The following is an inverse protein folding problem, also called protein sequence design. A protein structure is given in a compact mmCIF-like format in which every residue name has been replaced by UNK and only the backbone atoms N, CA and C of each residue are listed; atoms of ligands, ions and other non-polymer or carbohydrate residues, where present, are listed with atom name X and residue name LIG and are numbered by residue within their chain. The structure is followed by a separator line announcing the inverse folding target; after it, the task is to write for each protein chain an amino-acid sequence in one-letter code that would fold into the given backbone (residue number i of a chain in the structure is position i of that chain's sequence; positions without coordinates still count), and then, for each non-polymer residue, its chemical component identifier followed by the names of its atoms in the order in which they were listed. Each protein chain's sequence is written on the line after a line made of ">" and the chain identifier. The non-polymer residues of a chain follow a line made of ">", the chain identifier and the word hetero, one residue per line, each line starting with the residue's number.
data_IF_366189717715
#
_entry.id   IF_366189717715
#
_cell.length_a   1.000
_cell.length_b   1.000
_cell.length_c   1.000
_cell.angle_alpha   90.00
_cell.angle_beta   90.00
_cell.angle_gamma   90.00
#
_symmetry.space_group_name_H-M   'P 1'
#
loop_
_entity.id
_entity.type
_entity.pdbx_description
1 polymer ?
#
# COMPACT_ATOMS: atom_id res chain seq x y z
N UNK A 1 -66.01 -51.73 49.76
CA UNK A 1 -67.55 -51.79 49.91
C UNK A 1 -68.03 -50.32 49.98
N UNK A 2 -69.07 -50.14 49.94
CA UNK A 2 -69.86 -49.08 49.45
C UNK A 2 -69.28 -47.46 49.10
N UNK A 3 -69.68 -46.94 48.29
CA UNK A 3 -70.76 -46.05 47.47
C UNK A 3 -70.85 -44.69 48.49
N UNK A 4 -70.75 -43.72 47.81
CA UNK A 4 -71.93 -42.67 47.62
C UNK A 4 -71.53 -41.42 47.05
N UNK A 5 -72.52 -41.54 45.81
CA UNK A 5 -72.80 -40.34 45.01
C UNK A 5 -73.10 -38.99 45.56
N UNK A 6 -72.74 -37.51 45.08
CA UNK A 6 -73.68 -36.12 45.05
C UNK A 6 -72.79 -34.93 45.01
N UNK A 7 -72.71 -34.86 43.82
CA UNK A 7 -73.58 -33.55 42.50
C UNK A 7 -73.88 -32.51 43.02
N UNK A 8 -73.28 -31.29 43.09
CA UNK A 8 -73.95 -29.88 42.75
C UNK A 8 -73.49 -29.11 42.28
N UNK A 9 -74.09 -28.94 40.89
CA UNK A 9 -73.47 -27.83 39.94
C UNK A 9 -74.50 -26.73 40.34
N UNK A 10 -73.31 -25.45 40.39
CA UNK A 10 -73.65 -23.91 39.70
C UNK A 10 -72.39 -23.57 39.35
N UNK A 11 -73.21 -22.77 38.49
CA UNK A 11 -72.61 -21.90 37.18
C UNK A 11 -71.82 -20.52 37.29
N UNK A 12 -71.13 -19.98 35.96
CA UNK A 12 -70.60 -18.75 36.32
C UNK A 12 -69.46 -17.64 37.32
N UNK A 13 -68.66 -17.65 36.90
CA UNK A 13 -68.59 -16.64 35.34
C UNK A 13 -67.31 -16.33 34.87
N UNK A 14 -66.52 -16.47 33.96
CA UNK A 14 -65.21 -16.08 33.61
C UNK A 14 -65.02 -14.68 33.96
N UNK A 15 -63.38 -14.87 34.58
CA UNK A 15 -62.80 -13.34 34.58
C UNK A 15 -61.52 -14.04 34.35
N UNK A 16 -60.64 -14.19 33.49
CA UNK A 16 -59.04 -14.02 33.01
C UNK A 16 -58.40 -12.55 32.94
N UNK A 17 -57.80 -12.88 34.50
CA UNK A 17 -56.97 -11.64 34.49
C UNK A 17 -55.50 -12.49 34.00
N UNK A 18 -54.94 -12.48 32.44
CA UNK A 18 -53.62 -12.46 32.36
C UNK A 18 -52.86 -11.16 32.28
N UNK A 19 -52.36 -11.08 33.37
CA UNK A 19 -51.24 -9.80 33.43
C UNK A 19 -50.41 -10.56 32.52
N UNK A 20 -50.37 -9.88 31.25
CA UNK A 20 -49.05 -9.43 30.32
C UNK A 20 -48.16 -8.57 30.53
N UNK A 21 -47.16 -8.89 31.16
CA UNK A 21 -45.84 -8.04 31.12
C UNK A 21 -45.50 -7.34 30.08
N UNK A 22 -45.81 -6.11 29.50
CA UNK A 22 -45.03 -5.73 28.19
C UNK A 22 -43.70 -5.40 28.97
N UNK A 23 -43.38 -6.33 28.45
CA UNK A 23 -41.56 -5.81 28.52
C UNK A 23 -41.27 -5.29 26.96
N UNK A 24 -40.89 -3.87 27.49
CA UNK A 24 -40.81 -3.16 26.23
C UNK A 24 -39.19 -3.57 26.05
N UNK A 25 -39.06 -4.53 25.11
CA UNK A 25 -37.97 -4.35 24.63
C UNK A 25 -37.28 -3.14 24.27
N UNK A 26 -36.38 -2.43 24.61
CA UNK A 26 -35.54 -1.66 24.26
C UNK A 26 -34.56 -1.65 23.47
N UNK A 27 -34.65 -1.53 22.28
CA UNK A 27 -33.89 -1.42 20.76
C UNK A 27 -32.68 -0.71 21.38
N UNK A 28 -31.69 -1.41 21.79
CA UNK A 28 -30.72 -0.87 21.85
C UNK A 28 -30.39 0.15 20.27
N UNK A 29 -30.64 1.48 20.59
CA UNK A 29 -30.56 2.30 19.14
C UNK A 29 -28.52 1.99 19.05
N UNK A 30 -28.41 1.45 18.18
CA UNK A 30 -26.96 0.95 17.62
C UNK A 30 -26.63 2.56 17.32
N UNK A 31 -25.73 2.96 18.30
CA UNK A 31 -25.10 4.33 18.26
C UNK A 31 -24.18 4.21 16.91
N UNK A 32 -24.64 4.85 15.68
CA UNK A 32 -23.76 4.77 14.46
C UNK A 32 -22.74 5.27 15.25
N UNK A 33 -21.38 4.63 14.69
CA UNK A 33 -20.17 5.24 15.11
C UNK A 33 -20.01 6.37 14.22
N UNK A 34 -19.35 7.97 14.54
CA UNK A 34 -19.43 9.08 13.54
C UNK A 34 -18.29 8.57 12.61
N UNK A 35 -19.01 9.06 11.13
CA UNK A 35 -18.10 8.85 10.09
C UNK A 35 -16.62 8.67 10.24
N UNK A 36 -15.58 8.03 9.72
CA UNK A 36 -14.20 7.86 9.82
C UNK A 36 -13.89 8.76 8.36
N UNK A 37 -12.35 9.69 8.49
CA UNK A 37 -12.42 10.07 6.99
C UNK A 37 -11.85 8.92 6.38
N UNK A 38 -11.64 9.17 5.28
CA UNK A 38 -11.49 8.14 4.11
C UNK A 38 -9.53 8.32 4.42
N UNK A 39 -8.69 6.99 4.00
CA UNK A 39 -7.69 7.42 4.39
C UNK A 39 -7.03 6.39 3.11
N UNK A 40 -5.93 7.41 2.30
CA UNK A 40 -5.11 6.79 1.44
C UNK A 40 -3.73 6.14 2.29
N UNK A 41 -3.55 4.75 1.83
CA UNK A 41 -2.55 4.39 2.11
C UNK A 41 -1.33 3.68 1.36
N UNK A 42 -1.94 3.71 0.29
CA UNK A 42 -0.63 3.11 -0.84
C UNK A 42 -1.19 4.20 -1.69
N UNK A 43 -0.02 4.40 -2.86
CA UNK A 43 -0.12 4.81 -4.22
C UNK A 43 0.30 3.75 -5.09
N UNK A 44 0.28 3.16 -6.26
CA UNK A 44 0.57 2.68 -6.87
C UNK A 44 0.46 3.10 -8.45
N UNK A 45 1.94 3.57 -9.62
CA UNK A 45 3.43 3.21 -8.73
C UNK A 45 3.34 4.27 -7.71
N UNK A 46 4.80 4.40 -7.12
CA UNK A 46 4.73 5.35 -5.88
C UNK A 46 5.28 6.42 -6.34
N UNK A 47 5.23 6.94 -7.66
CA UNK A 47 5.49 8.14 -8.10
C UNK A 47 4.71 8.03 -9.61
N UNK A 48 5.17 9.28 -10.13
CA UNK A 48 4.63 9.42 -11.53
C UNK A 48 5.68 9.92 -12.11
N UNK A 49 5.34 10.12 -13.53
CA UNK A 49 6.33 10.89 -14.80
C UNK A 49 5.73 12.49 -15.03
N UNK A 50 6.72 13.57 -14.39
CA UNK A 50 6.75 15.05 -14.68
C UNK A 50 6.23 15.00 -16.25
N UNK A 51 4.94 16.43 -16.21
CA UNK A 51 4.12 16.98 -17.53
C UNK A 51 3.66 15.48 -18.36
N UNK A 52 3.07 14.46 -18.00
CA UNK A 52 2.33 13.08 -18.36
C UNK A 52 0.91 12.83 -17.77
N UNK A 53 0.43 12.22 -18.45
CA UNK A 53 -0.92 11.83 -17.32
C UNK A 53 -0.91 10.30 -17.80
N UNK A 54 -1.11 9.82 -15.87
CA UNK A 54 -1.02 8.84 -15.73
C UNK A 54 -1.60 7.92 -14.90
N UNK A 55 -2.93 6.56 -14.66
CA UNK A 55 -3.43 6.21 -14.16
C UNK A 55 -2.30 5.88 -13.11
N UNK A 56 -3.24 6.31 -12.00
CA UNK A 56 -2.29 5.77 -10.03
C UNK A 56 -3.54 5.20 -9.72
N UNK A 57 -3.13 4.03 -8.89
CA UNK A 57 -3.94 3.12 -8.02
C UNK A 57 -3.89 4.08 -6.46
N UNK A 58 -4.78 4.04 -5.96
CA UNK A 58 -4.77 4.37 -4.25
C UNK A 58 -5.57 3.42 -3.74
N UNK A 59 -4.91 2.77 -2.85
CA UNK A 59 -5.40 1.67 -1.75
C UNK A 59 -5.51 1.94 -0.48
N UNK A 60 -6.30 1.95 0.12
CA UNK A 60 -6.67 2.65 1.75
C UNK A 60 -7.97 1.74 1.97
N UNK A 61 -8.48 2.85 3.13
CA UNK A 61 -9.89 2.75 3.92
C UNK A 61 -11.11 3.62 3.38
N UNK A 62 -12.04 3.08 3.38
CA UNK A 62 -13.13 4.17 2.53
C UNK A 62 -13.20 4.58 1.32
N UNK A 63 -12.56 4.39 0.37
CA UNK A 63 -11.98 4.64 -0.96
C UNK A 63 -13.13 4.65 -1.88
N UNK A 64 -13.93 3.62 -1.68
CA UNK A 64 -15.05 3.27 -2.17
C UNK A 64 -16.24 4.39 -2.22
N UNK A 65 -16.16 5.31 -0.84
CA UNK A 65 -16.98 6.02 -0.85
C UNK A 65 -16.68 7.44 -1.32
N UNK A 66 -15.36 7.86 -1.68
CA UNK A 66 -14.86 9.02 -2.33
C UNK A 66 -15.53 9.21 -3.17
N UNK A 67 -16.19 11.23 -3.47
CA UNK A 67 -16.46 11.58 -3.99
C UNK A 67 -15.90 12.31 -5.21
N UNK A 68 -14.81 12.65 -4.34
CA UNK A 68 -13.54 13.40 -5.56
C UNK A 68 -11.99 12.75 -4.97
N UNK A 69 -10.88 12.78 -5.62
CA UNK A 69 -9.55 13.03 -5.40
C UNK A 69 -8.82 14.09 -5.90
N UNK A 70 -8.51 14.95 -4.88
CA UNK A 70 -7.76 16.10 -5.44
C UNK A 70 -6.04 16.01 -5.41
N UNK A 71 -5.60 16.59 -6.22
CA UNK A 71 -4.23 16.87 -6.95
C UNK A 71 -4.02 18.05 -6.62
N UNK A 72 -3.11 18.31 -5.44
CA UNK A 72 -2.23 19.89 -5.67
C UNK A 72 -3.85 20.98 -5.71
N UNK A 73 -4.73 20.82 -4.68
CA UNK A 73 -6.04 21.68 -4.88
C UNK A 73 -7.21 21.41 -5.85
N UNK A 74 -6.41 20.55 -7.42
CA UNK A 74 -7.30 20.42 -8.60
C UNK A 74 -7.93 19.05 -8.46
N UNK A 75 -8.99 18.84 -8.52
CA UNK A 75 -9.74 17.47 -8.86
C UNK A 75 -8.95 17.06 -9.66
N UNK A 76 -9.17 15.53 -9.73
CA UNK A 76 -8.48 14.49 -10.77
C UNK A 76 -9.27 13.55 -10.88
N UNK A 77 -9.52 13.36 -12.33
CA UNK A 77 -10.56 12.15 -13.07
C UNK A 77 -10.33 10.85 -11.97
N UNK A 78 -11.96 10.12 -11.54
CA UNK A 78 -11.48 9.05 -11.23
C UNK A 78 -11.88 7.96 -12.13
N UNK A 79 -11.16 7.09 -12.34
CA UNK A 79 -11.70 6.24 -13.46
C UNK A 79 -12.45 4.79 -13.33
N UNK A 80 -12.60 4.22 -11.73
CA UNK A 80 -13.02 3.39 -11.28
C UNK A 80 -13.00 3.59 -9.30
N UNK A 81 -13.18 2.85 -8.98
CA UNK A 81 -13.43 2.51 -7.61
C UNK A 81 -14.20 1.93 -6.84
N UNK A 82 -13.83 1.28 -5.85
CA UNK A 82 -14.70 -0.20 -5.22
C UNK A 82 -13.70 -1.03 -3.98
N UNK A 83 -14.26 -2.02 -3.37
CA UNK A 83 -13.53 -3.13 -2.51
C UNK A 83 -12.09 -3.59 -2.80
N UNK A 84 -11.35 -3.67 -2.47
CA UNK A 84 -10.12 -3.70 -2.63
C UNK A 84 -9.34 -5.61 -1.64
N UNK A 85 -9.06 -6.57 -2.30
CA UNK A 85 -8.88 -8.29 -1.89
C UNK A 85 -7.42 -7.51 -0.91
N UNK A 86 -7.26 -8.24 0.06
CA UNK A 86 -6.10 -8.04 1.10
C UNK A 86 -5.04 -9.72 1.00
N UNK A 87 -4.13 -9.07 0.22
CA UNK A 87 -3.24 -10.22 -0.11
C UNK A 87 -2.89 -11.40 1.23
N UNK A 88 -2.96 -12.81 0.92
CA UNK A 88 -2.79 -13.68 2.20
C UNK A 88 -1.15 -12.94 3.21
N UNK A 89 -1.18 -13.14 4.36
CA UNK A 89 -0.36 -12.46 5.27
C UNK A 89 -0.15 -11.27 5.15
N UNK A 90 -1.24 -10.55 4.97
CA UNK A 90 -0.87 -9.25 5.19
C UNK A 90 -1.88 -8.48 5.54
N UNK A 91 -1.85 -7.59 6.46
CA UNK A 91 -2.95 -6.61 7.01
C UNK A 91 -4.07 -5.51 6.58
N UNK A 92 -4.97 -5.48 6.20
CA UNK A 92 -6.25 -4.63 5.87
C UNK A 92 -6.22 -3.53 6.38
N UNK A 93 -5.37 -2.84 7.29
CA UNK A 93 -5.13 -1.95 8.37
C UNK A 93 -3.70 -1.25 7.82
N UNK A 94 -2.98 -2.05 7.38
CA UNK A 94 -1.80 -1.61 6.52
C UNK A 94 -2.05 -1.43 4.95
N UNK A 95 -2.90 -1.87 4.13
CA UNK A 95 -2.78 -2.18 2.85
C UNK A 95 -4.27 -1.29 2.60
N UNK A 96 -5.15 -1.13 3.45
CA UNK A 96 -6.11 -0.83 2.85
C UNK A 96 -7.25 -2.07 2.07
N UNK A 97 -8.47 -1.95 2.25
CA UNK A 97 -9.69 -2.93 1.50
C UNK A 97 -10.48 -2.25 0.95
N UNK A 98 -10.32 -1.25 0.00
CA UNK A 98 -10.68 -0.21 -0.30
C UNK A 98 -9.79 0.76 -1.71
N UNK A 99 -10.06 0.57 -2.89
CA UNK A 99 -9.33 1.66 -3.76
C UNK A 99 -9.95 2.21 -4.81
N UNK A 100 -9.03 3.45 -5.31
CA UNK A 100 -9.76 4.17 -6.48
C UNK A 100 -8.87 4.44 -7.43
N UNK A 101 -8.97 4.29 -8.48
CA UNK A 101 -7.64 4.43 -9.78
C UNK A 101 -8.20 5.72 -10.05
N UNK A 102 -7.46 6.86 -10.17
CA UNK A 102 -7.23 7.95 -10.85
C UNK A 102 -6.73 8.42 -11.91
N UNK A 103 -6.61 9.48 -13.02
CA UNK A 103 -5.67 9.44 -13.86
C UNK A 103 -5.78 11.08 -13.80
N UNK A 104 -4.36 11.27 -13.62
CA UNK A 104 -3.72 12.78 -13.18
C UNK A 104 -2.60 13.12 -14.37
N UNK A 105 -2.96 14.18 -14.53
CA UNK A 105 -1.57 14.70 -15.29
C UNK A 105 -1.05 15.67 -14.39
N UNK A 106 0.69 15.96 -14.62
CA UNK A 106 1.73 16.36 -13.72
C UNK A 106 2.34 17.51 -14.35
N UNK A 107 2.30 18.37 -14.10
CA UNK A 107 3.66 19.70 -14.43
C UNK A 107 4.77 19.64 -13.99
N UNK A 108 5.35 20.47 -14.20
CA UNK A 108 6.62 20.67 -13.45
C UNK A 108 6.71 20.93 -12.23
N UNK A 109 6.62 19.46 -11.95
CA UNK A 109 6.96 19.63 -10.01
C UNK A 109 7.43 18.55 -9.12
N UNK A 110 8.04 18.35 -8.09
CA UNK A 110 8.58 17.24 -8.01
C UNK A 110 7.81 16.06 -7.17
N UNK A 111 7.05 16.81 -6.53
CA UNK A 111 5.71 16.07 -5.74
C UNK A 111 4.53 16.85 -5.81
N UNK A 112 3.20 15.75 -5.44
CA UNK A 112 1.97 16.04 -5.25
C UNK A 112 1.64 15.65 -4.14
N UNK A 113 0.51 16.30 -3.35
CA UNK A 113 -0.75 15.68 -2.60
C UNK A 113 -1.43 15.86 -2.60
N UNK A 114 -1.68 14.05 -2.66
CA UNK A 114 -3.38 13.82 -2.89
C UNK A 114 -4.40 13.84 -1.66
N UNK A 115 -5.14 13.98 -1.77
CA UNK A 115 -6.60 13.98 -0.53
C UNK A 115 -7.99 13.70 -1.86
N UNK A 116 -8.04 12.30 -0.75
CA UNK A 116 -9.60 11.49 -1.01
C UNK A 116 -10.54 12.48 -0.08
N UNK A 117 -11.67 12.18 -1.04
CA UNK A 117 -12.56 13.62 -0.45
C UNK A 117 -14.05 12.29 -0.60
N UNK A 118 -14.65 12.46 0.78
CA UNK A 118 -16.23 12.32 0.46
C UNK A 118 -16.73 13.16 0.83
N UNK A 119 -18.33 13.06 0.69
CA UNK A 119 -19.35 14.40 1.02
C UNK A 119 -19.36 15.07 2.45
N UNK A 120 -18.80 14.13 3.41
CA UNK A 120 -18.33 14.69 4.82
C UNK A 120 -17.03 15.17 5.47
N UNK A 121 -16.55 14.35 5.31
CA UNK A 121 -14.48 14.27 5.38
C UNK A 121 -13.64 13.88 4.38
N UNK A 122 -12.51 14.69 4.62
CA UNK A 122 -10.92 14.48 3.80
C UNK A 122 -10.11 13.49 4.73
N UNK A 123 -8.76 13.21 3.08
CA UNK A 123 -7.82 12.50 4.08
C UNK A 123 -6.93 13.00 4.78
N UNK A 124 -6.03 12.93 5.03
CA UNK A 124 -4.69 13.68 5.51
C UNK A 124 -3.81 13.48 4.21
N UNK A 125 -3.15 14.13 3.75
CA UNK A 125 -2.54 14.30 2.44
C UNK A 125 -1.58 13.15 2.39
N UNK A 126 -1.74 12.66 1.35
CA UNK A 126 -0.90 11.51 1.09
C UNK A 126 0.22 11.93 -0.35
N UNK A 127 1.55 12.00 0.03
CA UNK A 127 2.48 12.19 -1.09
C UNK A 127 2.63 11.44 -2.36
N UNK A 128 2.58 11.84 -3.41
CA UNK A 128 2.85 11.11 -4.54
C UNK A 128 4.47 11.97 -4.94
N UNK A 129 5.69 11.56 -5.53
CA UNK A 129 7.05 11.58 -5.97
C UNK A 129 6.07 11.79 -7.71
N UNK A 130 6.97 13.08 -8.27
CA UNK A 130 7.27 13.47 -9.35
C UNK A 130 7.99 13.44 -10.25
N UNK A 131 8.77 12.48 -10.51
CA UNK A 131 10.02 12.17 -11.25
C UNK A 131 10.04 12.45 -12.85
N UNK A 132 11.37 12.18 -13.49
CA UNK A 132 11.15 12.04 -15.09
C UNK A 132 12.42 10.82 -15.49
N UNK A 133 12.50 10.76 -16.61
CA UNK A 133 13.37 9.48 -17.41
C UNK A 133 13.11 8.27 -16.05
N UNK A 134 12.33 8.10 -16.12
CA UNK A 134 11.97 6.80 -15.44
C UNK A 134 12.22 5.35 -16.22
N UNK A 135 12.78 4.26 -15.98
CA UNK A 135 13.25 3.38 -16.68
C UNK A 135 12.40 2.40 -15.80
N UNK A 136 11.63 1.29 -17.04
CA UNK A 136 11.06 0.09 -16.16
C UNK A 136 12.33 -0.90 -16.04
N UNK A 137 12.01 -1.86 -15.09
CA UNK A 137 13.16 -2.75 -14.67
C UNK A 137 12.73 -4.20 -16.20
N UNK A 138 13.33 -4.87 -16.15
CA UNK A 138 14.00 -5.88 -17.43
C UNK A 138 13.71 -7.12 -17.00
N UNK A 139 12.44 -7.83 -17.02
CA UNK A 139 12.94 -9.94 -16.59
C UNK A 139 13.63 -9.96 -17.86
N UNK A 140 13.77 -11.25 -17.23
CA UNK A 140 14.22 -11.91 -15.97
C UNK A 140 16.12 -11.05 -15.70
N UNK A 141 16.11 -10.64 -14.46
CA UNK A 141 16.83 -9.83 -13.71
C UNK A 141 17.52 -10.52 -12.44
N UNK A 142 17.51 -11.71 -12.37
CA UNK A 142 17.51 -12.67 -11.15
C UNK A 142 18.95 -12.78 -10.48
N UNK A 143 19.97 -12.43 -11.32
CA UNK A 143 21.28 -12.77 -11.26
C UNK A 143 22.21 -11.60 -11.78
N UNK A 144 23.66 -12.11 -11.53
CA UNK A 144 24.33 -10.94 -11.63
C UNK A 144 24.66 -11.45 -13.57
N UNK A 145 24.72 -12.30 -14.33
CA UNK A 145 24.50 -12.41 -15.48
C UNK A 145 23.19 -11.48 -16.12
N UNK A 146 22.40 -11.98 -15.25
CA UNK A 146 20.94 -11.53 -16.48
C UNK A 146 20.95 -9.88 -15.66
N UNK A 147 21.91 -9.45 -14.97
CA UNK A 147 21.83 -7.56 -14.05
C UNK A 147 21.45 -7.05 -15.54
N UNK A 148 20.21 -5.97 -15.33
CA UNK A 148 20.27 -4.72 -15.73
C UNK A 148 20.82 -3.61 -15.80
N UNK A 149 21.86 -3.57 -16.82
CA UNK A 149 22.57 -2.38 -16.47
C UNK A 149 21.89 -0.81 -16.92
N UNK A 150 22.49 -0.04 -15.85
CA UNK A 150 22.26 1.39 -15.74
C UNK A 150 22.99 1.95 -15.72
N UNK A 151 22.97 3.30 -16.45
CA UNK A 151 23.31 4.64 -16.76
C UNK A 151 23.63 5.34 -15.31
N UNK A 152 24.27 6.37 -14.79
CA UNK A 152 24.37 6.68 -13.26
C UNK A 152 24.14 8.38 -14.24
N UNK A 153 23.19 9.36 -13.11
CA UNK A 153 21.66 9.15 -12.60
C UNK A 153 21.05 8.29 -13.73
N UNK A 154 20.18 7.68 -12.47
CA UNK A 154 19.35 6.87 -13.23
C UNK A 154 17.88 6.57 -12.44
N UNK A 155 17.06 6.39 -12.52
CA UNK A 155 15.40 5.93 -11.59
C UNK A 155 14.69 4.63 -12.36
N UNK A 156 14.75 3.50 -11.94
CA UNK A 156 13.99 2.52 -12.25
C UNK A 156 12.81 2.22 -11.37
N UNK A 157 11.31 1.76 -11.77
CA UNK A 157 10.59 1.15 -11.70
C UNK A 157 10.55 -0.08 -11.53
N UNK A 158 10.65 -0.85 -10.45
CA UNK A 158 10.70 -2.21 -10.06
C UNK A 158 9.10 -2.63 -9.28
N UNK A 159 9.59 -4.36 -9.44
CA UNK A 159 8.48 -5.16 -8.81
C UNK A 159 9.17 -6.42 -8.21
N UNK A 160 8.87 -6.57 -7.04
CA UNK A 160 9.59 -8.10 -6.15
C UNK A 160 8.10 -8.92 -6.58
N UNK A 161 8.23 -9.10 -8.54
CA UNK A 161 7.18 -9.53 -9.09
C UNK A 161 6.30 -11.02 -7.96
N UNK A 162 7.68 -12.03 -7.18
CA UNK A 162 7.24 -12.97 -6.59
C UNK A 162 7.66 -13.44 -5.49
N UNK A 163 7.45 -14.34 -4.46
CA UNK A 163 8.26 -14.80 -3.27
C UNK A 163 9.97 -15.18 -4.12
N UNK A 164 10.81 -14.63 -3.21
CA UNK A 164 12.19 -15.18 -3.32
C UNK A 164 12.58 -14.44 -4.42
N UNK A 165 11.65 -13.56 -5.04
CA UNK A 165 12.48 -12.69 -6.09
C UNK A 165 13.34 -11.61 -6.12
N UNK A 166 14.71 -11.10 -6.83
CA UNK A 166 15.89 -10.46 -6.56
C UNK A 166 16.09 -9.59 -7.73
N UNK A 167 15.64 -8.74 -7.86
CA UNK A 167 16.36 -7.51 -9.10
C UNK A 167 17.39 -7.43 -8.82
N UNK A 168 18.28 -7.67 -9.73
CA UNK A 168 19.55 -7.27 -9.57
C UNK A 168 19.87 -5.84 -10.88
N UNK A 169 20.53 -4.88 -10.83
CA UNK A 169 21.03 -3.83 -11.60
C UNK A 169 22.49 -4.08 -11.42
N UNK A 170 23.48 -3.63 -12.90
CA UNK A 170 24.55 -3.19 -12.56
C UNK A 170 24.60 -1.78 -13.18
N UNK A 171 25.47 -1.37 -12.05
CA UNK A 171 26.83 0.25 -12.71
C UNK A 171 28.01 0.40 -12.96
N UNK A 172 28.55 1.47 -13.66
CA UNK A 172 29.38 1.42 -13.53
C UNK A 172 30.06 2.86 -13.35
N UNK A 173 30.89 3.38 -12.62
CA UNK A 173 31.61 4.33 -12.30
C UNK A 173 33.26 4.40 -12.23
N UNK A 174 33.85 5.13 -11.79
CA UNK A 174 35.41 5.63 -12.36
C UNK A 174 35.85 5.24 -10.40
N UNK A 175 36.58 4.50 -10.13
CA UNK A 175 36.74 3.94 -8.72
C UNK A 175 36.59 5.10 -8.01
N UNK A 176 36.45 5.20 -6.32
CA UNK A 176 36.43 6.02 -5.37
C UNK A 176 34.95 7.44 -5.82
N UNK A 177 34.11 7.08 -6.89
CA UNK A 177 33.27 7.78 -7.14
C UNK A 177 32.08 7.66 -6.16
N UNK A 178 32.03 8.43 -5.30
CA UNK A 178 30.86 8.45 -4.24
C UNK A 178 29.71 8.62 -5.21
N UNK A 179 28.63 7.31 -4.84
CA UNK A 179 27.06 6.85 -5.17
C UNK A 179 26.34 6.68 -4.27
N UNK A 180 25.20 7.23 -4.58
CA UNK A 180 24.06 7.15 -3.79
C UNK A 180 23.23 6.29 -4.40
N UNK A 181 22.51 5.28 -3.23
CA UNK A 181 21.31 4.76 -3.92
C UNK A 181 20.12 4.21 -3.21
N UNK A 182 19.15 4.88 -3.45
CA UNK A 182 17.88 5.18 -2.30
C UNK A 182 16.62 4.15 -3.35
N UNK A 183 15.99 3.08 -2.32
CA UNK A 183 15.02 2.51 -2.70
C UNK A 183 13.61 3.78 -2.22
N UNK A 184 12.40 3.68 -2.84
CA UNK A 184 10.90 3.99 -2.38
C UNK A 184 10.32 3.30 -2.62
N UNK A 185 9.91 2.69 -1.16
CA UNK A 185 9.15 2.09 -1.59
C UNK A 185 7.21 1.67 -0.05
N UNK A 186 8.01 1.48 0.85
CA UNK A 186 7.46 1.38 2.28
C UNK A 186 6.67 2.84 2.72
N UNK A 187 7.56 3.96 2.35
CA UNK A 187 6.95 5.79 2.19
C UNK A 187 6.16 5.37 1.72
N UNK A 188 5.63 4.90 0.59
CA UNK A 188 4.68 5.31 -0.32
C UNK A 188 3.37 3.88 -0.20
N UNK A 189 3.53 3.47 0.93
CA UNK A 189 2.69 2.47 1.37
C UNK A 189 2.85 0.69 0.62
N UNK A 190 4.01 0.86 -0.14
CA UNK A 190 4.25 -0.27 -0.66
C UNK A 190 4.43 -2.22 0.83
N UNK A 191 4.28 -2.79 0.50
CA UNK A 191 4.44 -3.56 1.47
C UNK A 191 5.97 -4.50 1.88
N UNK A 192 6.63 -3.93 0.77
CA UNK A 192 7.79 -4.21 0.64
C UNK A 192 8.81 -3.69 1.60
N UNK A 193 9.42 -4.46 2.35
CA UNK A 193 10.59 -4.24 3.34
C UNK A 193 11.64 -4.49 3.04
N UNK A 194 12.56 -3.25 2.12
CA UNK A 194 13.37 -3.37 1.08
C UNK A 194 14.38 -3.30 1.35
N UNK A 195 15.28 -4.62 0.84
CA UNK A 195 16.61 -4.82 1.71
C UNK A 195 17.87 -4.54 0.26
N UNK A 196 18.60 -3.59 0.61
CA UNK A 196 19.78 -3.42 -0.93
C UNK A 196 20.90 -3.85 -0.38
N UNK A 197 21.60 -4.92 -1.33
CA UNK A 197 22.95 -5.49 -0.86
C UNK A 197 23.73 -4.91 -2.46
N UNK A 198 25.13 -4.81 -2.12
CA UNK A 198 25.64 -4.19 -3.28
C UNK A 198 27.28 -5.56 -3.02
N UNK A 199 27.17 -6.00 -4.25
CA UNK A 199 28.05 -6.88 -4.81
C UNK A 199 29.42 -6.47 -5.82
N UNK A 200 30.55 -6.47 -5.95
CA UNK A 200 31.65 -6.49 -6.66
C UNK A 200 31.43 -7.53 -8.10
N UNK A 201 32.14 -7.49 -8.48
CA UNK A 201 32.07 -8.09 -10.00
C UNK A 201 32.08 -9.92 -9.61
N UNK A 202 33.18 -10.28 -8.63
CA UNK A 202 34.03 -11.26 -8.29
C UNK A 202 32.57 -12.41 -7.61
N UNK A 203 31.35 -11.36 -6.78
CA UNK A 203 30.01 -11.82 -6.19
C UNK A 203 30.22 -12.09 -4.54
N UNK A 204 31.63 -10.69 -4.36
CA UNK A 204 31.77 -10.30 -2.89
C UNK A 204 30.45 -9.43 -2.30
N UNK A 205 29.94 -9.73 -1.24
CA UNK A 205 29.19 -8.82 -0.90
C UNK A 205 30.16 -7.76 0.01
N UNK A 206 29.95 -6.24 -0.28
CA UNK A 206 30.46 -4.98 -0.16
C UNK A 206 29.78 -4.29 0.64
N UNK A 207 28.53 -4.30 0.23
CA UNK A 207 27.75 -2.90 1.37
C UNK A 207 26.28 -3.70 1.51
N UNK A 208 25.41 -3.19 2.22
CA UNK A 208 24.12 -3.98 2.86
C UNK A 208 23.23 -2.63 3.71
N UNK A 209 22.07 -2.39 3.27
CA UNK A 209 21.36 -1.83 4.10
C UNK A 209 19.79 -2.47 4.27
N UNK A 210 19.19 -2.18 4.50
CA UNK A 210 17.45 -2.13 5.06
C UNK A 210 16.74 -0.96 5.02
N UNK A 211 17.01 -0.81 6.46
CA UNK A 211 16.14 0.38 7.19
C UNK A 211 16.89 0.87 6.79
N UNK A 212 15.94 2.66 6.73
CA UNK A 212 16.86 4.08 6.77
C UNK A 212 16.07 4.65 8.65
N UNK A 213 16.61 5.53 8.73
CA UNK A 213 15.98 6.33 10.21
C UNK A 213 14.96 6.69 10.54
N UNK A 214 14.00 6.47 9.17
CA UNK A 214 12.53 7.44 9.30
C UNK A 214 11.72 5.96 8.36
N UNK A 215 11.95 4.83 7.85
CA UNK A 215 11.39 4.62 6.55
C UNK A 215 11.95 3.03 6.87
N UNK A 216 11.26 2.03 6.57
CA UNK A 216 11.98 0.48 6.19
C UNK A 216 12.39 0.53 4.34
N UNK A 217 12.64 2.19 4.29
CA UNK A 217 13.20 2.23 2.70
C UNK A 217 14.79 2.21 2.74
N UNK A 218 15.88 0.70 2.10
CA UNK A 218 16.97 1.13 1.75
C UNK A 218 17.71 2.21 1.70
N UNK A 219 18.50 3.00 1.96
CA UNK A 219 19.63 3.99 1.48
C UNK A 219 20.89 3.73 1.39
N UNK A 220 21.87 3.85 0.81
CA UNK A 220 23.15 3.56 0.54
C UNK A 220 23.77 4.30 0.09
N UNK A 221 25.22 4.58 1.15
CA UNK A 221 26.07 5.78 0.06
C UNK A 221 27.49 5.15 0.25
N UNK A 222 28.41 4.65 -0.65
CA UNK A 222 29.50 4.04 -0.99
C UNK A 222 30.58 4.68 -1.76
N UNK A 223 31.79 4.64 -1.57
CA UNK A 223 32.84 4.91 -2.86
C UNK A 223 32.90 3.74 -3.65
N UNK A 224 32.92 4.03 -4.66
CA UNK A 224 33.11 2.46 -6.09
C UNK A 224 34.29 2.21 -5.78
N UNK A 225 34.51 0.82 -5.91
CA UNK A 225 35.59 0.09 -5.76
C UNK A 225 36.59 -0.10 -6.98
N UNK A 226 37.76 -0.54 -6.97
CA UNK A 226 38.38 -0.52 -7.72
C UNK A 226 38.59 -1.25 -8.98
N UNK A 227 37.35 -2.01 -9.43
CA UNK A 227 36.76 -2.43 -10.36
C UNK A 227 36.05 -1.78 -11.04
N UNK A 228 35.74 -0.53 -10.04
CA UNK A 228 34.40 1.25 -10.88
C UNK A 228 33.18 0.17 -11.55
N UNK A 229 33.16 -1.03 -11.12
CA UNK A 229 31.88 -1.87 -11.31
C UNK A 229 31.16 -2.22 -9.99
N UNK A 230 29.89 -2.80 -9.95
CA UNK A 230 28.79 -3.65 -8.62
C UNK A 230 27.47 -3.99 -9.18
N UNK A 231 27.38 -5.03 -9.26
CA UNK A 231 25.78 -5.30 -8.72
C UNK A 231 25.19 -4.75 -7.40
N UNK A 232 24.07 -4.06 -7.59
CA UNK A 232 22.77 -3.84 -6.65
C UNK A 232 21.89 -4.83 -6.74
N UNK A 233 21.35 -5.09 -5.79
CA UNK A 233 20.16 -6.43 -5.57
C UNK A 233 19.26 -5.89 -4.32
N UNK A 234 18.29 -5.80 -4.89
CA UNK A 234 16.99 -5.70 -4.29
C UNK A 234 16.22 -6.84 -4.29
N UNK A 235 16.19 -6.70 -2.77
CA UNK A 235 14.89 -7.78 -2.31
C UNK A 235 14.13 -7.38 -1.62
N UNK A 236 12.55 -8.37 -0.78
CA UNK A 236 11.96 -7.92 0.16
C UNK A 236 12.93 -9.10 1.24
N UNK A 237 12.79 -8.24 2.38
CA UNK A 237 13.83 -8.98 3.67
C UNK A 237 12.69 -10.01 4.60
N UNK A 238 11.73 -10.41 3.82
CA UNK A 238 11.03 -11.78 4.28
C UNK A 238 10.71 -12.51 3.44
N UNK A 239 11.55 -11.96 2.28
CA UNK A 239 11.47 -13.00 0.84
C UNK A 239 9.90 -13.02 0.04
N UNK A 240 9.59 -12.20 0.43
CA UNK A 240 8.08 -11.96 -0.10
C UNK A 240 7.95 -11.48 -1.47
N UNK A 241 7.19 -11.10 -2.25
CA UNK A 241 6.66 -10.30 -3.26
C UNK A 241 5.38 -10.88 -3.48
N UNK A 242 5.14 -10.20 -4.92
CA UNK A 242 3.17 -10.06 -5.70
C UNK A 242 3.16 -8.57 -6.17
N UNK A 243 1.80 -8.55 -6.39
CA UNK A 243 1.48 -7.37 -7.03
C UNK A 243 1.72 -5.86 -6.72
N UNK A 244 1.92 -5.75 -5.09
CA UNK A 244 1.87 -4.65 -4.31
C UNK A 244 3.17 -4.06 -4.34
N UNK A 245 3.98 -4.79 -4.53
CA UNK A 245 5.58 -4.59 -3.99
C UNK A 245 6.55 -3.95 -5.43
N UNK A 246 5.63 -2.64 -5.61
CA UNK A 246 6.12 -1.66 -6.10
C UNK A 246 7.52 -1.10 -5.36
N UNK A 247 8.43 -0.17 -5.99
CA UNK A 247 9.55 0.74 -5.60
C UNK A 247 9.66 1.32 -6.62
N UNK A 248 10.55 2.19 -6.27
CA UNK A 248 11.31 3.26 -7.48
C UNK A 248 13.21 2.50 -6.99
N UNK A 249 13.59 2.43 -7.42
CA UNK A 249 15.46 2.27 -7.81
C UNK A 249 15.65 3.79 -7.97
N UNK A 250 16.59 4.64 -7.13
CA UNK A 250 17.06 6.02 -7.74
C UNK A 250 18.61 5.58 -7.17
N UNK A 251 19.38 6.22 -8.60
CA UNK A 251 21.14 6.16 -8.39
C UNK A 251 21.54 6.94 -8.93
N UNK A 252 22.62 8.08 -8.03
CA UNK A 252 23.09 9.44 -8.29
C UNK A 252 24.70 9.26 -8.08
N UNK A 253 25.10 10.18 -8.40
CA UNK A 253 26.83 10.43 -7.99
C UNK A 253 26.88 11.74 -6.96
#
# INVERSE_FOLDING_TARGET
>A
MFNFIRLLFLTMSLVGLLLSTNAVGQEKKKTEKPPEPPKILMVIPPFMEQEKTTKILLRGKQLDLVTSVEAAGKKVKIIRKGKAGVPQGMSADKLGDTEVEIEITSQKEDRLELIAKTDALNSKPFELLVKNGILSEKEPNQGFAQAQELMIPSMVHGKIQANQDVDVFKIKAAPGSLIQVKIHAEKFGSPLDAMLTVYDDAGVKLFFADDSKESRDASLSFKMPAGGMVNLCVQDAHDRGGDLFHYLLEVNK
#
